data_IF_985738967029
#
_entry.id   IF_985738967029
#
_cell.length_a   1.000
_cell.length_b   1.000
_cell.length_c   1.000
_cell.angle_alpha   90.00
_cell.angle_beta   90.00
_cell.angle_gamma   90.00
#
_symmetry.space_group_name_H-M   'P 1'
#
loop_
_entity.id
_entity.type
_entity.pdbx_description
1 polymer ?
#
# COMPACT_ATOMS: atom_id res chain seq x y z
N UNK A 1 0.84 28.49 9.84
CA UNK A 1 2.31 27.43 9.51
C UNK A 1 2.02 26.20 9.18
N UNK A 2 1.79 26.27 7.62
CA UNK A 2 1.65 25.05 6.88
C UNK A 2 2.61 24.58 6.75
N UNK A 3 2.23 23.15 7.16
CA UNK A 3 2.96 22.18 7.11
C UNK A 3 2.15 21.21 5.78
N UNK A 4 3.28 21.23 4.84
CA UNK A 4 2.69 20.53 3.66
C UNK A 4 3.39 19.18 3.75
N UNK A 5 3.44 18.00 4.20
CA UNK A 5 3.51 16.37 4.31
C UNK A 5 2.89 15.97 2.65
N UNK A 6 3.70 15.92 1.87
CA UNK A 6 3.59 14.86 1.10
C UNK A 6 3.84 13.46 1.25
N UNK A 7 3.05 12.80 1.05
CA UNK A 7 3.18 10.94 0.47
C UNK A 7 2.85 10.86 -1.15
N UNK A 8 3.47 10.91 -2.01
CA UNK A 8 3.64 10.92 -3.33
C UNK A 8 3.76 9.52 -3.88
N UNK A 9 2.60 8.82 -4.15
CA UNK A 9 3.05 7.01 -4.84
C UNK A 9 4.07 7.47 -6.05
N UNK A 10 5.11 6.46 -6.43
CA UNK A 10 5.25 6.51 -7.63
C UNK A 10 4.92 5.23 -8.53
N UNK A 11 5.17 4.05 -7.72
CA UNK A 11 4.68 2.57 -8.33
C UNK A 11 4.72 1.41 -7.50
N UNK A 12 3.68 0.63 -7.62
CA UNK A 12 3.77 -0.43 -7.41
C UNK A 12 4.45 -1.70 -8.12
N UNK A 13 4.96 -3.08 -7.68
CA UNK A 13 5.42 -4.02 -7.98
C UNK A 13 4.78 -4.73 -8.11
N UNK A 14 4.54 -5.90 -8.33
CA UNK A 14 3.95 -7.25 -7.99
C UNK A 14 4.88 -8.19 -8.99
N UNK A 15 5.65 -8.78 -7.40
CA UNK A 15 6.62 -9.63 -7.78
C UNK A 15 5.93 -11.18 -8.24
N UNK A 16 5.03 -11.48 -7.40
CA UNK A 16 4.35 -12.68 -7.52
C UNK A 16 2.81 -12.47 -7.39
N UNK A 17 2.21 -13.27 -8.10
CA UNK A 17 0.64 -13.81 -7.59
C UNK A 17 0.27 -14.95 -8.11
N UNK A 18 0.13 -15.45 -6.99
CA UNK A 18 -0.47 -16.41 -7.38
C UNK A 18 -1.91 -17.21 -6.90
N UNK A 19 -2.91 -18.13 -7.29
CA UNK A 19 -4.62 -18.51 -7.00
C UNK A 19 -4.55 -19.75 -6.95
N UNK A 20 -4.63 -20.63 -5.80
CA UNK A 20 -4.97 -22.07 -5.59
C UNK A 20 -5.68 -22.44 -4.91
N UNK A 21 -6.99 -23.83 -5.29
CA UNK A 21 -7.94 -24.41 -4.57
C UNK A 21 -6.90 -24.85 -3.33
N UNK A 22 -8.21 -24.27 -1.93
CA UNK A 22 -7.51 -24.65 -0.78
C UNK A 22 -9.23 -24.67 -0.04
N UNK A 23 -8.64 -24.69 1.61
CA UNK A 23 -9.72 -25.04 2.70
C UNK A 23 -9.01 -24.05 3.91
N UNK A 24 -10.39 -23.19 4.02
CA UNK A 24 -9.81 -22.41 4.80
C UNK A 24 -9.61 -22.95 6.55
N UNK A 25 -9.37 -22.25 7.43
CA UNK A 25 -9.69 -23.17 8.37
C UNK A 25 -10.89 -23.58 8.95
N UNK A 26 -11.95 -23.69 8.91
CA UNK A 26 -13.19 -24.27 9.03
C UNK A 26 -13.37 -25.20 7.77
N UNK A 27 -12.59 -25.59 7.28
CA UNK A 27 -12.98 -27.04 6.04
C UNK A 27 -13.54 -26.33 4.63
N UNK A 28 -13.98 -25.17 4.54
CA UNK A 28 -14.93 -24.53 3.77
C UNK A 28 -13.89 -24.68 2.07
N UNK A 29 -13.95 -24.80 1.09
CA UNK A 29 -13.24 -24.56 -0.26
C UNK A 29 -13.46 -23.35 -0.61
N UNK A 30 -12.36 -22.89 -0.72
CA UNK A 30 -12.07 -22.14 -1.24
C UNK A 30 -10.91 -21.44 -2.17
N UNK A 31 -11.09 -20.82 -3.34
CA UNK A 31 -9.21 -19.88 -3.86
C UNK A 31 -9.32 -19.12 -3.21
N UNK A 32 -7.51 -19.47 -2.99
CA UNK A 32 -6.53 -18.73 -1.58
C UNK A 32 -5.81 -18.36 -2.63
N UNK A 33 -5.80 -16.61 -2.33
CA UNK A 33 -4.73 -15.93 -2.91
C UNK A 33 -3.58 -15.51 -2.13
N UNK A 34 -2.00 -16.04 -2.59
CA UNK A 34 -1.07 -15.53 -2.09
C UNK A 34 0.05 -14.37 -3.19
N UNK A 35 0.36 -13.34 -2.81
CA UNK A 35 0.70 -12.35 -3.30
C UNK A 35 2.29 -12.05 -2.46
N UNK A 36 2.87 -11.17 -3.44
CA UNK A 36 4.23 -10.77 -3.02
C UNK A 36 4.62 -9.22 -3.67
N UNK A 37 4.73 -8.23 -3.28
CA UNK A 37 4.37 -6.73 -4.36
C UNK A 37 5.21 -5.56 -3.13
N UNK A 38 5.64 -4.93 -3.81
CA UNK A 38 6.56 -4.17 -3.37
C UNK A 38 6.01 -2.59 -3.86
N UNK A 39 5.37 -2.18 -2.94
CA UNK A 39 5.01 -0.31 -2.79
C UNK A 39 6.35 0.76 -2.88
N UNK A 40 6.26 1.58 -4.01
CA UNK A 40 7.41 2.64 -3.68
C UNK A 40 6.30 4.06 -3.82
N UNK A 41 7.09 4.98 -2.93
CA UNK A 41 6.26 6.55 -2.94
C UNK A 41 7.54 7.46 -1.89
N UNK A 42 7.67 8.55 -2.43
CA UNK A 42 8.15 9.49 -1.66
C UNK A 42 7.67 10.44 -1.01
N UNK A 43 8.17 10.22 -0.02
CA UNK A 43 7.68 11.40 1.60
C UNK A 43 8.65 12.34 1.54
N UNK A 44 7.84 13.54 1.00
CA UNK A 44 8.37 15.42 1.37
C UNK A 44 7.72 16.25 2.36
N UNK A 45 9.03 16.36 3.01
CA UNK A 45 9.01 17.19 4.19
C UNK A 45 9.15 18.52 3.33
N UNK A 46 8.21 19.52 3.03
CA UNK A 46 8.47 20.95 2.92
C UNK A 46 8.61 21.86 3.86
N UNK A 47 8.68 21.61 5.16
CA UNK A 47 8.85 22.22 6.37
C UNK A 47 10.04 22.51 6.34
N UNK A 48 10.19 24.24 6.95
CA UNK A 48 11.45 24.60 7.17
C UNK A 48 11.99 24.50 8.44
N UNK A 49 11.32 24.63 9.47
CA UNK A 49 12.06 24.97 10.93
C UNK A 49 12.09 24.04 11.59
N UNK A 50 11.57 22.47 11.23
CA UNK A 50 11.76 20.74 11.74
C UNK A 50 11.41 19.96 10.73
N UNK A 51 12.12 18.98 11.60
CA UNK A 51 11.92 17.62 10.98
C UNK A 51 11.00 16.79 11.47
N UNK A 52 10.76 15.68 11.11
CA UNK A 52 9.21 14.46 11.44
C UNK A 52 9.34 13.32 11.80
N UNK A 53 9.45 12.84 12.97
CA UNK A 53 9.06 11.46 12.66
C UNK A 53 7.86 10.68 11.77
N UNK A 54 8.12 9.89 10.72
CA UNK A 54 6.78 9.54 9.77
C UNK A 54 7.03 7.86 10.29
N UNK A 55 5.69 7.99 10.40
CA UNK A 55 4.90 6.16 10.72
C UNK A 55 3.53 6.29 9.96
N UNK A 56 3.29 5.23 9.75
CA UNK A 56 2.31 4.09 8.38
C UNK A 56 1.12 3.48 9.62
N UNK A 57 0.55 3.67 9.15
CA UNK A 57 -0.48 1.75 9.54
C UNK A 57 -0.21 0.89 8.13
N UNK A 58 -0.28 -0.21 8.83
CA UNK A 58 -0.30 -1.10 7.62
C UNK A 58 -0.66 -0.78 6.38
N UNK A 59 0.24 -1.05 5.19
CA UNK A 59 -0.23 -0.49 3.55
C UNK A 59 -1.31 -2.14 3.46
N UNK A 60 -2.57 -1.74 3.50
CA UNK A 60 -3.35 -2.88 3.07
C UNK A 60 -3.41 -2.80 1.24
N UNK A 61 -3.88 -3.65 0.93
CA UNK A 61 -4.10 -4.28 -0.49
C UNK A 61 -5.12 -4.81 -0.70
N UNK A 62 -6.67 -4.09 -1.67
CA UNK A 62 -7.68 -4.73 -1.16
C UNK A 62 -8.37 -4.90 -2.51
N UNK A 63 -9.24 -6.34 -2.85
CA UNK A 63 -9.79 -6.33 -3.41
C UNK A 63 -11.73 -6.63 -3.34
N UNK A 64 -12.26 -5.43 -4.08
CA UNK A 64 -13.69 -5.20 -3.17
C UNK A 64 -13.25 -4.70 -1.89
N UNK A 65 -14.10 -5.70 -0.72
CA UNK A 65 -14.05 -5.74 1.05
C UNK A 65 -12.96 -6.40 1.58
N UNK A 66 -11.90 -7.29 0.30
CA UNK A 66 -10.98 -8.27 0.95
C UNK A 66 -9.72 -8.00 0.56
N UNK A 67 -9.35 -7.61 1.84
CA UNK A 67 -7.78 -7.66 2.19
C UNK A 67 -7.02 -8.82 1.72
N UNK A 68 -5.59 -8.26 0.46
CA UNK A 68 -5.12 -9.68 0.13
C UNK A 68 -3.43 -9.85 0.25
N UNK A 69 -3.31 -8.53 0.58
CA UNK A 69 -2.47 -8.20 0.94
C UNK A 69 -1.85 -6.87 2.32
N UNK A 70 -1.25 -7.19 2.76
CA UNK A 70 -0.87 -6.15 4.29
C UNK A 70 0.80 -6.33 4.51
N UNK A 71 1.06 -5.02 4.72
CA UNK A 71 2.99 -4.90 4.93
C UNK A 71 3.15 -3.11 5.89
N UNK A 72 4.15 -3.42 6.49
CA UNK A 72 3.93 -2.25 7.32
C UNK A 72 5.09 -1.27 7.12
N UNK A 73 5.20 -0.03 7.36
CA UNK A 73 6.12 0.70 6.41
C UNK A 73 7.54 0.77 7.88
N UNK A 74 8.56 0.50 7.85
CA UNK A 74 9.69 1.08 8.81
C UNK A 74 9.46 2.45 9.25
N UNK A 75 9.28 3.15 10.28
CA UNK A 75 9.19 4.14 11.01
C UNK A 75 10.63 4.94 10.37
N UNK A 76 10.64 6.25 10.15
CA UNK A 76 11.76 6.82 9.84
C UNK A 76 11.62 8.67 10.27
N UNK A 77 12.65 9.16 10.52
CA UNK A 77 13.10 10.32 10.45
C UNK A 77 13.28 11.45 9.13
N UNK A 78 12.79 12.37 8.94
CA UNK A 78 12.70 13.04 7.59
C UNK A 78 12.96 14.33 7.87
N UNK A 79 14.57 15.15 7.98
CA UNK A 79 14.60 16.10 7.57
C UNK A 79 13.76 17.16 7.00
N UNK A 80 13.99 18.28 7.57
CA UNK A 80 13.42 19.85 7.05
C UNK A 80 13.92 19.61 5.43
N UNK A 81 12.87 20.19 4.60
CA UNK A 81 13.09 20.44 3.65
C UNK A 81 13.92 19.77 2.72
N UNK A 82 13.45 17.81 2.81
CA UNK A 82 14.38 17.25 2.54
C UNK A 82 13.14 16.19 1.84
N UNK A 83 13.34 15.06 0.89
CA UNK A 83 12.53 13.76 0.65
C UNK A 83 13.12 12.57 0.81
N UNK A 84 12.51 11.44 1.45
CA UNK A 84 13.00 10.25 0.85
C UNK A 84 12.39 9.37 -0.22
N UNK A 85 12.61 8.37 -0.87
CA UNK A 85 11.79 7.52 -1.22
C UNK A 85 11.91 6.31 -0.23
N UNK A 86 10.49 5.86 -0.06
CA UNK A 86 9.94 4.81 0.76
C UNK A 86 10.02 3.47 0.16
N UNK A 87 9.85 2.33 0.38
CA UNK A 87 10.01 0.82 -0.27
C UNK A 87 8.99 -0.01 0.53
N UNK A 88 8.26 -0.44 0.58
CA UNK A 88 7.07 -1.20 1.62
C UNK A 88 6.57 -2.38 0.93
N UNK A 89 7.21 -3.47 1.51
CA UNK A 89 6.95 -4.93 1.03
C UNK A 89 5.22 -5.03 1.47
N UNK A 90 4.66 -5.62 0.34
CA UNK A 90 2.54 -5.63 0.77
C UNK A 90 3.07 -7.30 0.69
N UNK A 91 2.62 -8.05 1.49
CA UNK A 91 2.37 -9.64 1.44
C UNK A 91 0.76 -10.05 1.80
N UNK A 92 0.55 -11.51 0.70
CA UNK A 92 -0.59 -11.72 1.52
C UNK A 92 -0.04 -13.33 1.32
N UNK A 93 -0.43 -14.53 2.12
CA UNK A 93 -0.19 -15.65 1.79
C UNK A 93 -1.38 -16.40 2.30
N UNK A 94 -1.91 -17.56 1.23
CA UNK A 94 -2.89 -18.34 1.55
C UNK A 94 -4.15 -17.19 1.82
N UNK A 95 -4.32 -16.19 1.45
CA UNK A 95 -5.74 -15.25 2.05
C UNK A 95 -6.62 -16.15 1.54
N UNK A 96 -7.94 -16.15 1.83
CA UNK A 96 -9.32 -16.87 1.38
C UNK A 96 -9.97 -15.91 0.61
N UNK A 97 -10.92 -16.21 -0.85
CA UNK A 97 -11.02 -15.30 -1.28
C UNK A 97 -12.83 -15.43 -1.49
N UNK A 98 -13.50 -15.74 -0.40
CA UNK A 98 -15.10 -15.68 -0.53
C UNK A 98 -15.64 -14.58 -1.05
N UNK A 99 -16.49 -14.92 -1.97
CA UNK A 99 -17.28 -14.08 -2.57
C UNK A 99 -16.38 -13.14 -3.47
N UNK A 100 -15.34 -13.55 -4.08
CA UNK A 100 -14.80 -12.40 -4.83
C UNK A 100 -15.05 -12.80 -6.25
N UNK A 101 -15.93 -13.67 -6.84
CA UNK A 101 -16.97 -14.02 -8.27
C UNK A 101 -15.59 -14.75 -9.02
N UNK A 102 -15.91 -15.04 -10.19
CA UNK A 102 -15.40 -15.26 -11.19
C UNK A 102 -14.00 -14.18 -11.68
N UNK A 103 -14.05 -13.14 -11.59
CA UNK A 103 -13.04 -12.40 -11.98
C UNK A 103 -11.39 -12.44 -11.43
N UNK A 104 -11.37 -12.94 -10.23
CA UNK A 104 -9.93 -14.10 -9.74
C UNK A 104 -10.11 -15.27 -9.74
N UNK A 105 -10.78 -15.79 -10.64
CA UNK A 105 -10.61 -17.18 -11.06
C UNK A 105 -9.65 -17.83 -11.91
N UNK A 106 -8.55 -18.58 -11.50
CA UNK A 106 -7.57 -18.90 -12.06
C UNK A 106 -7.63 -20.01 -12.58
N UNK A 107 -7.55 -20.95 -13.93
CA UNK A 107 -7.45 -22.32 -14.40
C UNK A 107 -5.65 -22.49 -14.13
N UNK A 108 -4.86 -21.43 -14.54
CA UNK A 108 -3.54 -21.23 -14.55
C UNK A 108 -2.31 -20.82 -13.17
N UNK A 109 -3.48 -20.70 -11.83
CA UNK A 109 -2.75 -20.26 -10.67
C UNK A 109 -2.75 -18.28 -10.72
N UNK A 110 -2.98 -17.61 -12.32
CA UNK A 110 -2.76 -16.30 -12.03
C UNK A 110 -4.04 -15.83 -12.58
N UNK A 111 -4.66 -14.50 -12.15
CA UNK A 111 -6.39 -14.09 -13.14
C UNK A 111 -5.91 -14.04 -14.17
N UNK A 112 -6.56 -14.10 -15.55
CA UNK A 112 -6.81 -14.34 -16.63
C UNK A 112 -6.83 -13.01 -17.18
N UNK A 113 -7.56 -12.09 -16.62
CA UNK A 113 -8.33 -10.40 -16.34
C UNK A 113 -7.10 -9.51 -15.74
N UNK A 114 -7.09 -8.64 -15.96
CA UNK A 114 -6.91 -7.18 -14.94
C UNK A 114 -7.69 -6.99 -14.22
N UNK A 115 -7.17 -6.90 -12.53
CA UNK A 115 -8.23 -7.15 -11.74
C UNK A 115 -7.92 -5.60 -10.49
N UNK A 116 -9.00 -4.98 -10.77
CA UNK A 116 -9.11 -3.46 -10.07
C UNK A 116 -8.86 -4.01 -8.42
N UNK A 117 -7.86 -3.45 -7.54
CA UNK A 117 -7.39 -3.07 -6.90
C UNK A 117 -7.37 -1.89 -6.10
N UNK A 118 -7.89 -1.92 -4.15
CA UNK A 118 -7.76 -0.72 -3.83
C UNK A 118 -6.88 -0.46 -2.39
N UNK A 119 -5.94 0.55 -2.70
CA UNK A 119 -4.56 0.92 -1.69
C UNK A 119 -5.06 1.64 -1.00
N UNK A 120 -4.83 1.23 0.35
CA UNK A 120 -5.12 2.20 1.53
C UNK A 120 -4.22 2.03 2.96
N UNK A 121 -3.80 3.02 3.08
CA UNK A 121 -2.74 3.15 4.38
C UNK A 121 -3.09 4.61 4.82
N UNK A 122 -2.57 4.91 6.23
CA UNK A 122 -2.56 6.43 6.92
C UNK A 122 -1.05 6.58 6.82
N UNK A 123 -0.44 7.67 6.88
CA UNK A 123 0.65 8.17 6.95
C UNK A 123 0.56 9.41 8.36
N UNK A 124 1.65 9.13 9.68
CA UNK A 124 1.28 10.10 10.13
C UNK A 124 2.72 10.81 10.05
N UNK A 125 2.61 11.87 10.34
CA UNK A 125 3.81 12.68 10.73
C UNK A 125 3.79 13.47 11.59
N UNK A 126 5.04 13.14 12.62
CA UNK A 126 4.91 13.57 13.89
C UNK A 126 6.03 14.65 14.10
N UNK A 127 6.07 15.84 14.42
CA UNK A 127 6.85 16.94 14.21
C UNK A 127 6.91 17.53 15.85
N UNK A 128 8.50 18.31 15.66
CA UNK A 128 8.98 18.34 17.24
C UNK A 128 9.28 19.82 17.13
N UNK A 129 8.27 20.59 17.60
CA UNK A 129 7.80 22.30 17.27
C UNK A 129 8.39 23.10 18.98
N UNK A 130 9.87 23.68 18.69
CA UNK A 130 10.17 24.08 19.59
C UNK A 130 10.83 22.63 20.62
N UNK A 131 11.80 22.02 20.68
CA UNK A 131 12.16 20.46 21.06
C UNK A 131 10.61 19.75 21.20
N UNK A 132 10.73 19.37 22.60
CA UNK A 132 9.76 18.39 23.25
C UNK A 132 8.59 19.06 23.60
N UNK A 133 8.18 20.67 23.21
CA UNK A 133 7.13 21.24 23.83
C UNK A 133 5.68 20.70 22.89
N UNK A 134 6.02 21.03 21.76
CA UNK A 134 5.13 21.09 21.31
C UNK A 134 5.03 20.28 20.56
N UNK A 135 4.31 18.95 20.05
CA UNK A 135 4.04 17.43 19.07
C UNK A 135 3.03 17.36 18.77
N UNK A 136 2.81 18.25 17.30
CA UNK A 136 1.68 18.29 16.45
C UNK A 136 2.03 16.65 15.80
N UNK A 137 0.69 16.34 15.28
CA UNK A 137 0.69 14.26 14.61
C UNK A 137 -0.65 15.41 13.44
N UNK A 138 -0.30 14.94 12.12
CA UNK A 138 -0.85 15.13 11.22
C UNK A 138 -0.53 13.74 10.57
N UNK A 139 -1.98 13.40 10.22
CA UNK A 139 -2.89 12.60 9.28
C UNK A 139 -2.99 12.58 8.45
N UNK A 140 -2.28 11.79 7.22
CA UNK A 140 -2.74 11.63 5.57
C UNK A 140 -2.90 10.50 5.41
N UNK A 141 -4.25 10.23 4.76
CA UNK A 141 -4.75 9.11 4.07
C UNK A 141 -4.90 8.91 2.80
N UNK A 142 -4.21 7.93 2.50
CA UNK A 142 -3.97 7.47 0.98
C UNK A 142 -4.72 6.55 0.78
N UNK A 143 -5.55 6.53 -0.90
CA UNK A 143 -6.21 5.69 -1.40
C UNK A 143 -6.00 6.02 -2.95
N UNK A 144 -6.06 4.80 -2.94
CA UNK A 144 -5.64 4.68 -4.47
C UNK A 144 -6.38 3.45 -5.58
N UNK A 145 -6.70 3.40 -6.27
CA UNK A 145 -6.82 2.49 -7.09
C UNK A 145 -5.88 1.98 -8.13
N UNK A 146 -5.97 0.85 -7.87
CA UNK A 146 -4.60 0.09 -8.65
C UNK A 146 -5.33 -1.05 -9.85
N UNK A 147 -4.62 -1.34 -10.75
CA UNK A 147 -5.26 -2.29 -11.88
C UNK A 147 -3.44 -3.60 -11.19
N UNK A 148 -4.06 -4.77 -11.42
CA UNK A 148 -3.39 -5.63 -11.09
C UNK A 148 -3.79 -6.42 -12.71
N UNK A 149 -2.14 -6.29 -13.58
CA UNK A 149 -2.23 -6.59 -15.10
C UNK A 149 -1.60 -7.86 -14.74
N UNK A 150 -2.05 -9.09 -15.15
CA UNK A 150 -1.69 -10.47 -15.40
C UNK A 150 -0.15 -10.34 -16.23
N UNK A 151 -0.08 -9.74 -17.17
CA UNK A 151 0.91 -9.22 -18.23
C UNK A 151 1.86 -8.66 -17.82
N UNK A 152 1.86 -7.78 -16.98
CA UNK A 152 2.37 -6.83 -16.37
C UNK A 152 3.23 -7.46 -15.01
N UNK A 153 3.19 -8.71 -14.35
CA UNK A 153 4.08 -9.09 -13.17
C UNK A 153 5.51 -9.04 -13.78
N UNK A 154 5.75 -8.62 -12.46
CA UNK A 154 7.39 -8.12 -12.28
C UNK A 154 8.11 -7.07 -12.64
N UNK A 155 6.98 -6.30 -13.27
CA UNK A 155 7.39 -4.72 -13.73
C UNK A 155 6.59 -4.02 -13.05
N UNK A 156 7.55 -2.79 -12.36
CA UNK A 156 6.93 -1.48 -11.92
C UNK A 156 5.41 -0.49 -12.51
N UNK A 157 4.47 -1.03 -12.13
CA UNK A 157 3.79 -0.11 -12.66
C UNK A 157 3.42 1.16 -12.43
N UNK A 158 3.39 2.05 -13.13
CA UNK A 158 3.14 3.56 -12.86
C UNK A 158 1.99 3.84 -12.13
N UNK A 159 1.90 4.19 -10.85
CA UNK A 159 0.82 4.98 -10.84
C UNK A 159 0.28 6.90 -10.94
N UNK A 160 -0.68 6.65 -11.68
CA UNK A 160 -1.09 7.65 -11.78
C UNK A 160 -1.88 8.66 -11.10
N UNK A 161 -1.45 10.08 -11.50
CA UNK A 161 -1.40 11.07 -10.32
C UNK A 161 -3.00 11.30 -9.92
N UNK A 162 -3.95 10.50 -10.77
CA UNK A 162 -5.79 10.82 -10.62
C UNK A 162 -6.28 9.32 -9.66
N UNK A 163 -5.33 8.69 -10.04
CA UNK A 163 -5.95 7.30 -9.38
C UNK A 163 -5.62 7.32 -7.23
N UNK A 164 -5.49 8.27 -7.17
CA UNK A 164 -4.85 8.32 -5.55
C UNK A 164 -5.72 9.57 -4.80
N UNK A 165 -5.98 9.15 -3.81
CA UNK A 165 -7.10 10.65 -3.01
C UNK A 165 -5.80 10.91 -1.73
N UNK A 166 -5.78 12.08 -1.22
CA UNK A 166 -4.75 12.46 -0.22
C UNK A 166 -5.43 13.25 0.52
N UNK A 167 -6.06 12.65 2.09
CA UNK A 167 -6.81 13.40 2.81
C UNK A 167 -6.44 13.53 4.16
#
# INVERSE_FOLDING_TARGET
MILIFLGILQSIKFDQVRIQAGSDSTGVATDMITMNSTLKFTYRNTGTFFGVHVTATPVELSYSDIIIASGDMKGFYQSRRSQRLVSVAVMGNKIPLYGSGASLSSTTGVPTVPVPLNLNFVLRSRAYVLGKLVKPKYYTTIRCSITLDPNKLSSPVTLKKNSCTYD
#
